data_IF_683987962171
#
_entry.id   IF_683987962171
#
_cell.length_a   1.000
_cell.length_b   1.000
_cell.length_c   1.000
_cell.angle_alpha   90.00
_cell.angle_beta   90.00
_cell.angle_gamma   90.00
#
_symmetry.space_group_name_H-M   'P 1'
#
loop_
_entity.id
_entity.type
_entity.pdbx_description
1 polymer ?
#
# COMPACT_ATOMS: atom_id res chain seq x y z
N UNK A 1 -8.74 -19.47 38.28
CA UNK A 1 -8.59 -19.45 37.27
C UNK A 1 -8.81 -18.12 35.97
N UNK A 2 -7.87 -17.62 35.37
CA UNK A 2 -8.11 -16.70 34.36
C UNK A 2 -7.42 -16.87 33.40
N UNK A 3 -8.18 -17.34 32.09
CA UNK A 3 -7.71 -17.94 30.81
C UNK A 3 -6.99 -16.07 30.06
N UNK A 4 -5.97 -15.94 29.56
CA UNK A 4 -5.57 -14.86 29.35
C UNK A 4 -6.56 -14.45 27.57
N UNK A 5 -6.92 -13.16 27.96
CA UNK A 5 -7.68 -12.64 26.58
C UNK A 5 -6.73 -13.71 24.91
N UNK A 6 -7.77 -14.15 24.80
CA UNK A 6 -7.79 -14.16 22.75
C UNK A 6 -7.53 -12.98 22.68
N UNK A 7 -6.50 -12.53 22.14
CA UNK A 7 -6.37 -11.61 21.13
C UNK A 7 -6.29 -11.74 20.12
N UNK A 8 -7.92 -11.45 19.45
CA UNK A 8 -8.00 -11.08 18.03
C UNK A 8 -7.09 -11.08 17.20
N UNK A 9 -6.37 -11.96 16.39
CA UNK A 9 -5.72 -12.00 15.44
C UNK A 9 -5.80 -10.85 14.45
N UNK A 10 -5.57 -9.72 15.09
CA UNK A 10 -5.27 -8.29 14.51
C UNK A 10 -4.63 -8.99 12.55
N UNK A 11 -5.77 -8.44 11.76
CA UNK A 11 -5.23 -8.88 10.45
C UNK A 11 -4.29 -7.60 9.97
N UNK A 12 -2.96 -7.68 10.53
CA UNK A 12 -2.20 -6.36 9.95
C UNK A 12 -1.85 -6.74 8.65
N UNK A 13 -2.12 -6.11 7.81
CA UNK A 13 -1.54 -5.95 6.76
C UNK A 13 -0.18 -4.74 5.68
N UNK A 14 0.52 -5.12 4.99
CA UNK A 14 1.39 -4.47 4.65
C UNK A 14 1.20 -4.00 3.80
N UNK A 15 1.75 -2.82 3.15
CA UNK A 15 1.43 -2.25 1.98
C UNK A 15 3.04 -1.25 1.49
N UNK A 16 3.51 -1.81 0.33
CA UNK A 16 4.44 -0.81 -0.27
C UNK A 16 3.96 0.49 -1.11
N UNK A 17 4.22 1.79 -0.38
CA UNK A 17 3.92 3.40 -0.76
C UNK A 17 5.08 3.62 -1.85
N UNK A 18 4.70 3.97 -2.99
CA UNK A 18 5.65 4.57 -4.00
C UNK A 18 5.24 6.18 -3.99
N UNK A 19 6.38 6.85 -3.87
CA UNK A 19 6.80 8.26 -3.21
C UNK A 19 6.89 8.78 -4.51
N UNK A 20 6.42 10.08 -4.84
CA UNK A 20 6.70 10.92 -6.11
C UNK A 20 8.66 11.24 -6.23
N UNK A 21 9.06 11.09 -7.25
CA UNK A 21 10.31 11.13 -7.79
C UNK A 21 10.29 12.08 -7.81
N UNK A 22 11.73 13.10 -7.17
CA UNK A 22 12.08 14.30 -7.87
C UNK A 22 12.31 14.42 -9.06
N UNK A 23 12.76 13.87 -10.20
CA UNK A 23 12.84 13.81 -11.57
C UNK A 23 10.76 13.64 -12.21
N UNK A 24 10.19 12.86 -11.43
CA UNK A 24 9.32 13.42 -12.39
C UNK A 24 9.08 11.83 -12.79
N UNK A 25 9.82 11.23 -12.91
CA UNK A 25 9.96 9.40 -13.32
C UNK A 25 8.85 8.65 -12.07
N UNK A 26 8.55 7.69 -12.85
CA UNK A 26 7.59 6.49 -12.15
C UNK A 26 7.90 5.03 -11.94
N UNK A 27 8.13 4.60 -10.82
CA UNK A 27 8.43 3.32 -10.65
C UNK A 27 7.29 2.18 -11.12
N UNK A 28 5.89 3.05 -10.99
CA UNK A 28 4.57 2.46 -11.03
C UNK A 28 4.82 2.09 -12.80
N UNK A 29 4.80 3.31 -13.54
CA UNK A 29 4.64 3.23 -14.80
C UNK A 29 5.99 2.71 -15.89
N UNK A 30 6.79 2.80 -15.11
CA UNK A 30 8.41 2.47 -16.16
C UNK A 30 8.67 0.86 -15.70
N UNK A 31 7.97 0.15 -14.85
CA UNK A 31 7.88 -1.54 -14.51
C UNK A 31 9.37 -2.08 -13.98
N UNK A 32 10.61 -1.33 -13.91
CA UNK A 32 11.76 -1.70 -13.24
C UNK A 32 11.96 -0.45 -12.87
N UNK A 33 12.87 -0.18 -11.93
CA UNK A 33 14.13 0.50 -11.81
C UNK A 33 15.00 -0.43 -12.84
N UNK A 34 15.69 0.09 -13.54
CA UNK A 34 16.68 -0.02 -14.32
C UNK A 34 17.82 -0.66 -13.69
N UNK A 35 18.10 -2.19 -13.73
CA UNK A 35 18.95 -3.20 -13.15
C UNK A 35 20.80 -1.97 -12.52
N UNK A 36 20.87 -0.41 -12.90
CA UNK A 36 21.80 0.09 -12.62
C UNK A 36 21.78 1.68 -12.12
N UNK A 37 20.61 2.29 -12.31
CA UNK A 37 20.02 3.84 -11.34
C UNK A 37 18.96 3.55 -10.79
N UNK A 38 18.88 3.51 -9.75
CA UNK A 38 17.76 3.93 -8.71
C UNK A 38 17.26 5.46 -8.00
N UNK A 39 18.46 7.17 -8.95
CA UNK A 39 18.70 8.05 -8.18
C UNK A 39 17.09 8.37 -8.97
N UNK A 40 16.72 8.24 -10.56
CA UNK A 40 15.72 9.13 -10.64
C UNK A 40 14.65 8.71 -10.33
N UNK A 41 14.35 7.90 -9.75
CA UNK A 41 12.89 7.34 -8.52
C UNK A 41 13.30 7.74 -7.47
N UNK A 42 14.19 8.22 -6.72
CA UNK A 42 13.95 8.95 -5.19
C UNK A 42 13.40 9.90 -5.10
N UNK A 43 12.61 9.84 -4.07
CA UNK A 43 11.90 11.47 -3.72
C UNK A 43 12.30 12.19 -3.08
N UNK A 44 12.71 13.67 -2.78
CA UNK A 44 13.05 14.30 -2.16
C UNK A 44 12.88 14.13 -0.19
N UNK A 45 13.90 14.21 0.25
CA UNK A 45 13.94 14.37 1.41
C UNK A 45 12.59 14.61 2.20
N UNK A 46 12.24 15.69 1.44
CA UNK A 46 11.07 16.72 2.19
C UNK A 46 9.73 15.70 1.80
N UNK A 47 9.78 15.09 0.64
CA UNK A 47 8.68 14.03 0.23
C UNK A 47 8.23 12.50 0.87
N UNK A 48 9.83 12.17 1.51
CA UNK A 48 9.31 11.31 2.44
C UNK A 48 9.09 11.66 3.64
N UNK A 49 9.70 12.86 4.46
CA UNK A 49 9.45 13.68 5.50
C UNK A 49 7.54 14.04 6.05
N UNK A 50 6.97 14.56 4.60
CA UNK A 50 5.77 14.67 4.37
C UNK A 50 4.64 13.04 4.37
N UNK A 51 4.98 12.50 3.68
CA UNK A 51 4.87 11.28 3.27
C UNK A 51 4.80 10.27 4.59
N UNK A 52 5.95 10.64 5.59
CA UNK A 52 5.94 9.54 6.88
C UNK A 52 4.88 9.96 7.73
N UNK A 53 5.03 11.43 7.92
CA UNK A 53 4.35 12.16 8.94
C UNK A 53 2.88 12.12 8.77
N UNK A 54 2.11 12.51 7.74
CA UNK A 54 1.09 11.68 7.13
C UNK A 54 0.42 10.26 7.47
N UNK A 55 1.67 9.32 7.19
CA UNK A 55 0.89 7.88 7.47
C UNK A 55 0.71 7.63 9.12
N UNK A 56 1.96 8.34 9.30
CA UNK A 56 1.75 8.35 11.20
C UNK A 56 0.45 8.70 11.76
N UNK A 57 -0.04 9.96 11.41
CA UNK A 57 -0.95 10.49 11.64
C UNK A 57 -2.42 9.97 11.34
N UNK A 58 -2.18 8.96 10.37
CA UNK A 58 -3.37 8.53 9.79
C UNK A 58 -3.25 6.71 10.26
N UNK A 59 -1.92 6.72 11.70
CA UNK A 59 -2.35 5.21 12.64
C UNK A 59 -1.44 4.36 11.38
N UNK A 60 -0.93 4.71 10.30
CA UNK A 60 -0.21 3.19 9.96
C UNK A 60 1.27 3.10 10.66
N UNK A 61 1.69 2.45 10.53
CA UNK A 61 3.41 2.15 11.27
C UNK A 61 4.32 2.50 10.10
N UNK A 62 5.58 3.05 9.79
CA UNK A 62 6.53 2.55 8.98
C UNK A 62 7.37 1.69 9.42
N UNK A 63 7.66 0.50 8.07
CA UNK A 63 8.12 -0.55 8.53
C UNK A 63 9.62 -0.61 7.96
N UNK A 64 9.43 0.17 6.61
CA UNK A 64 10.92 -0.05 6.02
C UNK A 64 10.76 1.75 5.34
N UNK A 65 11.85 1.93 5.08
CA UNK A 65 12.72 3.55 4.03
C UNK A 65 13.65 2.96 3.33
N UNK A 66 13.14 2.77 1.85
CA UNK A 66 14.24 2.74 0.70
C UNK A 66 13.65 3.38 -0.48
N UNK A 67 13.49 3.11 -1.77
CA UNK A 67 13.05 3.91 -2.90
C UNK A 67 11.75 3.62 -2.45
N UNK A 68 11.03 3.05 -1.93
CA UNK A 68 9.77 2.74 -1.10
C UNK A 68 9.20 3.20 0.13
N UNK A 69 8.46 3.21 1.02
CA UNK A 69 8.13 2.92 1.39
C UNK A 69 7.53 2.50 1.94
N UNK A 70 7.56 1.61 2.90
CA UNK A 70 6.39 0.45 3.47
C UNK A 70 6.10 0.65 4.78
N UNK A 71 4.80 0.75 4.86
CA UNK A 71 3.99 0.54 6.10
C UNK A 71 2.99 -0.67 6.20
N UNK A 72 2.46 -0.45 7.82
CA UNK A 72 1.83 -1.74 8.32
C UNK A 72 0.52 -1.13 8.73
N UNK A 73 -0.50 -1.87 9.31
CA UNK A 73 -2.14 -1.51 9.85
C UNK A 73 -2.80 -2.50 9.98
N UNK A 74 -3.88 -2.29 10.30
CA UNK A 74 -4.97 -2.98 10.60
C UNK A 74 -5.76 -3.11 9.05
N UNK A 75 -6.29 -4.13 8.79
CA UNK A 75 -7.21 -3.90 7.54
C UNK A 75 -8.15 -3.13 7.25
N UNK A 76 -8.70 -2.65 8.07
CA UNK A 76 -9.89 -1.84 8.61
C UNK A 76 -9.37 -0.50 8.07
N UNK A 77 -8.06 -0.56 9.00
CA UNK A 77 -7.22 0.75 8.26
C UNK A 77 -7.06 1.42 7.16
N UNK A 78 -6.60 0.05 6.77
CA UNK A 78 -6.60 0.38 4.88
C UNK A 78 -8.00 0.44 3.96
N UNK A 79 -8.92 0.42 4.84
CA UNK A 79 -10.44 0.17 3.96
C UNK A 79 -10.90 1.61 3.81
N UNK A 80 -10.62 1.93 5.32
CA UNK A 80 -10.90 3.70 5.55
C UNK A 80 -10.19 4.22 4.99
N UNK A 81 -8.94 4.55 5.02
CA UNK A 81 -7.86 5.45 4.36
C UNK A 81 -8.39 5.22 2.84
N UNK A 82 -8.00 4.38 2.52
CA UNK A 82 -8.03 4.57 0.76
C UNK A 82 -9.16 4.08 0.37
N UNK A 83 -10.30 3.71 1.49
CA UNK A 83 -11.98 3.94 0.79
C UNK A 83 -12.42 2.81 -0.23
N UNK A 84 -11.56 1.94 0.05
CA UNK A 84 -11.94 0.13 -0.50
C UNK A 84 -12.16 -1.00 0.24
N UNK A 85 -12.43 -2.10 -0.62
CA UNK A 85 -13.20 -3.15 0.86
C UNK A 85 -12.14 -3.80 0.29
N UNK A 86 -11.07 -4.77 1.16
CA UNK A 86 -10.07 -5.22 1.29
C UNK A 86 -10.69 -6.75 1.73
N UNK A 87 -10.56 -7.84 0.70
CA UNK A 87 -10.94 -9.36 1.03
C UNK A 87 -9.55 -9.91 1.34
N UNK A 88 -9.66 -10.73 2.23
CA UNK A 88 -8.43 -11.57 2.48
C UNK A 88 -8.73 -13.21 1.57
N UNK A 89 -9.28 -13.78 0.44
CA UNK A 89 -9.43 -14.85 -0.03
C UNK A 89 -7.93 -15.45 0.12
N UNK A 90 -8.10 -16.64 0.47
CA UNK A 90 -7.09 -18.01 -0.99
C UNK A 90 -7.81 -18.09 -2.11
N UNK A 91 -6.24 -17.98 -3.23
CA UNK A 91 -6.91 -18.17 -4.26
C UNK A 91 -7.38 -19.66 -4.71
N UNK A 92 -8.73 -19.73 -4.74
CA UNK A 92 -9.09 -20.96 -5.18
C UNK A 92 -9.19 -20.83 -6.77
N UNK A 93 -8.56 -21.13 -7.84
CA UNK A 93 -8.51 -20.51 -9.41
C UNK A 93 -9.84 -19.80 -10.21
N UNK A 94 -10.50 -19.76 -9.61
CA UNK A 94 -11.80 -19.19 -10.61
C UNK A 94 -12.08 -17.68 -10.13
N UNK A 95 -11.57 -16.51 -10.51
CA UNK A 95 -11.75 -15.14 -10.52
C UNK A 95 -13.39 -14.97 -11.20
N UNK A 96 -13.98 -13.77 -10.55
CA UNK A 96 -15.30 -13.48 -10.65
C UNK A 96 -15.23 -12.68 -11.85
N UNK A 97 -15.77 -12.86 -13.20
CA UNK A 97 -15.62 -12.19 -13.96
C UNK A 97 -15.92 -11.25 -14.22
N UNK A 98 -15.37 -10.56 -14.98
CA UNK A 98 -15.49 -8.86 -14.88
C UNK A 98 -16.81 -8.55 -15.91
N UNK A 99 -17.90 -7.63 -15.21
CA UNK A 99 -19.02 -7.18 -15.66
C UNK A 99 -19.05 -5.58 -14.52
N UNK A 100 -19.15 -4.60 -15.05
CA UNK A 100 -19.61 -3.28 -14.65
C UNK A 100 -19.53 -2.79 -13.53
N UNK A 101 -18.97 -1.32 -13.49
CA UNK A 101 -19.79 -0.15 -13.99
C UNK A 101 -19.94 0.84 -12.55
N UNK A 102 -19.43 1.98 -12.72
CA UNK A 102 -19.64 3.19 -11.77
C UNK A 102 -19.64 2.90 -10.39
N UNK A 103 -18.52 3.89 -9.71
CA UNK A 103 -18.66 4.54 -8.54
C UNK A 103 -18.73 3.06 -7.07
N UNK A 104 -17.37 3.29 -6.71
CA UNK A 104 -17.10 3.37 -4.70
C UNK A 104 -17.16 1.82 -4.37
N UNK A 105 -16.84 0.51 -5.33
CA UNK A 105 -16.32 -0.64 -4.21
C UNK A 105 -15.51 -1.69 -5.44
N UNK A 106 -13.85 -0.79 -5.10
CA UNK A 106 -12.77 -1.46 -5.88
C UNK A 106 -12.90 -2.53 -4.58
N UNK A 107 -13.28 -3.96 -4.84
CA UNK A 107 -12.46 -5.01 -4.44
C UNK A 107 -11.55 -5.72 -4.94
N UNK A 108 -10.51 -5.54 -4.07
CA UNK A 108 -9.04 -5.77 -3.72
C UNK A 108 -8.49 -7.39 -3.22
N UNK A 109 -7.91 -8.03 -3.90
CA UNK A 109 -7.49 -9.22 -3.68
C UNK A 109 -6.12 -8.85 -3.46
N UNK A 110 -5.79 -9.65 -2.61
CA UNK A 110 -3.87 -9.82 -2.15
C UNK A 110 -3.27 -10.15 -3.30
N UNK A 111 -3.66 -10.93 -4.48
CA UNK A 111 -3.02 -11.43 -5.70
C UNK A 111 -3.16 -10.21 -6.54
N UNK A 112 -4.43 -9.76 -6.89
CA UNK A 112 -3.65 -8.29 -7.71
C UNK A 112 -3.12 -7.20 -7.20
N UNK A 113 -2.14 -6.35 -8.46
CA UNK A 113 -1.22 -5.30 -7.66
C UNK A 113 -2.45 -4.20 -7.58
N UNK A 114 -3.48 -4.23 -7.58
CA UNK A 114 -4.21 -2.84 -7.15
C UNK A 114 -3.36 -1.04 -6.93
N UNK A 115 -3.12 -0.17 -7.89
CA UNK A 115 -2.81 1.35 -6.61
C UNK A 115 -3.49 1.76 -6.40
N UNK A 116 -3.36 1.87 -5.06
CA UNK A 116 -4.89 2.50 -4.49
C UNK A 116 -4.21 4.04 -4.75
N UNK A 117 -4.63 5.61 -4.35
CA UNK A 117 -4.69 6.68 -3.98
C UNK A 117 -5.14 7.43 -2.94
N UNK A 118 -4.66 7.97 -2.63
CA UNK A 118 -4.94 8.97 -1.48
C UNK A 118 -4.48 10.20 -1.92
N UNK A 119 -6.42 10.51 -2.07
CA UNK A 119 -6.53 12.20 -2.72
C UNK A 119 -5.73 13.23 -2.02
N UNK A 120 -5.53 13.19 -0.55
CA UNK A 120 -4.71 13.88 0.84
C UNK A 120 -3.28 14.21 0.63
N UNK A 121 -2.74 12.99 -0.18
CA UNK A 121 -1.56 12.45 -0.50
C UNK A 121 -0.87 12.59 -1.73
N UNK A 122 -2.09 13.07 -2.72
CA UNK A 122 -1.03 12.82 -4.65
C UNK A 122 -0.10 13.73 -5.08
N UNK A 123 0.08 14.74 -4.15
CA UNK A 123 1.44 15.56 -4.21
C UNK A 123 2.98 14.98 -3.90
N UNK A 124 2.94 13.79 -2.90
CA UNK A 124 3.72 13.41 -2.35
C UNK A 124 3.66 11.51 -2.98
N UNK A 125 2.64 10.75 -2.87
CA UNK A 125 2.30 9.43 -3.45
C UNK A 125 1.50 9.49 -4.54
N UNK A 126 2.43 8.37 -5.12
CA UNK A 126 2.06 8.29 -6.60
C UNK A 126 1.22 7.12 -6.91
N UNK A 127 0.97 6.40 -5.69
CA UNK A 127 0.69 4.75 -5.25
C UNK A 127 0.51 4.12 -4.17
N UNK A 128 -0.31 3.05 -3.82
CA UNK A 128 -0.03 2.52 -3.10
C UNK A 128 -0.96 0.84 -3.22
N UNK A 129 0.73 -0.24 -3.31
CA UNK A 129 0.51 -1.58 -3.04
C UNK A 129 0.50 -1.75 -1.86
N UNK A 130 -1.18 -3.24 -1.63
CA UNK A 130 -1.18 -4.15 -0.31
C UNK A 130 0.11 -5.14 -1.00
N UNK A 131 1.36 -5.77 0.19
CA UNK A 131 1.75 -6.39 0.18
C UNK A 131 1.46 -8.05 0.62
N UNK A 132 1.46 -8.99 0.58
CA UNK A 132 1.21 -10.13 0.98
C UNK A 132 2.43 -10.28 2.21
N UNK A 133 1.69 -10.17 3.56
CA UNK A 133 2.22 -10.29 4.73
C UNK A 133 3.37 -12.05 4.35
N UNK A 134 4.45 -11.76 4.94
CA UNK A 134 5.73 -12.86 4.59
C UNK A 134 6.54 -13.04 3.29
N UNK A 135 6.05 -11.94 2.62
CA UNK A 135 7.56 -11.60 1.45
C UNK A 135 7.88 -10.29 1.52
N UNK A 136 9.31 -10.57 2.43
CA UNK A 136 10.19 -9.76 2.15
C UNK A 136 10.89 -9.48 0.68
N UNK A 137 10.67 -8.13 0.31
CA UNK A 137 12.09 -8.25 -0.67
C UNK A 137 13.15 -8.17 -0.70
#
# INVERSE_FOLDING_TARGET
MKQPLRIKKSNIIMATVFLRSKTGRSLIKEGKAIQYDVTPYLAAPETYEKAINEFKKLGFTIEAKGITLSISGPLKLFEKTFKVKIYLGKLDDHGPSQNRSSAENRTIYLSSRPLMKIKELEDVVEGVSLTKPGVLF
#
